data_IF_226895800731
#
_entry.id   IF_226895800731
#
_cell.length_a   1.000
_cell.length_b   1.000
_cell.length_c   1.000
_cell.angle_alpha   90.00
_cell.angle_beta   90.00
_cell.angle_gamma   90.00
#
_symmetry.space_group_name_H-M   'P 1'
#
loop_
_entity.id
_entity.type
_entity.pdbx_description
1 polymer ?
#
# COMPACT_ATOMS: atom_id res chain seq x y z
N UNK A 1 1.41 46.65 13.82
CA UNK A 1 1.51 46.37 12.34
C UNK A 1 2.39 44.70 13.16
N UNK A 2 1.86 43.60 12.64
CA UNK A 2 2.35 42.17 12.56
C UNK A 2 1.57 41.21 12.56
N UNK A 3 0.58 40.66 12.41
CA UNK A 3 0.06 39.66 12.55
C UNK A 3 1.29 38.07 12.87
N UNK A 4 0.78 37.27 13.64
CA UNK A 4 1.52 36.30 13.58
C UNK A 4 1.37 35.43 12.32
N UNK A 5 2.23 34.65 11.29
CA UNK A 5 1.81 34.22 10.33
C UNK A 5 1.48 32.97 10.99
N UNK A 6 0.08 32.33 10.56
CA UNK A 6 -0.44 31.38 10.34
C UNK A 6 -0.10 30.72 9.30
N UNK A 7 1.04 29.98 9.64
CA UNK A 7 1.82 28.85 8.77
C UNK A 7 1.10 27.89 9.15
N UNK A 8 -0.23 27.69 8.42
CA UNK A 8 -1.31 26.37 8.38
C UNK A 8 -1.00 25.31 7.40
N UNK A 9 0.72 25.30 7.49
CA UNK A 9 1.22 24.10 6.74
C UNK A 9 0.79 22.74 6.75
N UNK A 10 0.41 22.12 5.75
CA UNK A 10 0.03 20.65 5.87
C UNK A 10 0.84 19.47 6.54
N UNK A 11 0.59 19.35 7.75
CA UNK A 11 1.11 18.59 8.61
C UNK A 11 1.39 17.60 8.33
N UNK A 12 2.49 16.59 8.44
CA UNK A 12 2.99 15.05 7.77
C UNK A 12 1.24 14.06 8.54
N UNK A 13 1.21 14.97 9.97
CA UNK A 13 0.87 13.72 10.87
C UNK A 13 -1.08 14.09 10.58
N UNK A 14 -1.17 15.42 10.22
CA UNK A 14 -2.73 15.66 9.66
C UNK A 14 -3.14 14.84 8.35
N UNK A 15 -2.26 14.78 7.61
CA UNK A 15 -2.76 13.99 6.48
C UNK A 15 -2.62 12.73 6.53
N UNK A 16 -1.61 11.75 7.26
CA UNK A 16 -1.95 10.62 7.95
C UNK A 16 -2.89 10.35 8.67
N UNK A 17 -3.52 10.97 9.81
CA UNK A 17 -4.35 10.80 10.50
C UNK A 17 -5.70 11.25 9.65
N UNK A 18 -5.88 11.91 8.63
CA UNK A 18 -6.98 12.10 7.39
C UNK A 18 -7.06 11.35 6.89
N UNK A 19 -5.60 10.19 5.96
CA UNK A 19 -6.33 9.03 5.31
C UNK A 19 -6.56 7.74 6.83
N UNK A 20 -6.18 7.75 7.34
CA UNK A 20 -7.01 6.72 9.07
C UNK A 20 -8.40 6.85 8.70
N UNK A 21 -8.70 8.13 8.91
CA UNK A 21 -9.85 8.38 9.15
C UNK A 21 -10.98 8.03 7.65
N UNK A 22 -10.21 8.31 6.04
CA UNK A 22 -10.67 7.87 5.31
C UNK A 22 -10.93 6.33 5.52
N UNK A 23 -9.57 5.63 5.49
CA UNK A 23 -9.19 4.19 5.47
C UNK A 23 -11.04 3.86 6.29
N UNK A 24 -10.68 4.26 7.54
CA UNK A 24 -12.26 3.68 8.65
C UNK A 24 -13.75 4.00 8.20
N UNK A 25 -13.58 5.00 7.51
CA UNK A 25 -15.05 5.46 6.85
C UNK A 25 -15.55 4.57 5.80
N UNK A 26 -14.39 4.50 4.43
CA UNK A 26 -14.72 3.45 3.47
C UNK A 26 -13.88 2.11 3.75
N UNK A 27 -13.71 1.35 4.53
CA UNK A 27 -13.15 0.08 4.96
C UNK A 27 -13.70 -0.98 3.57
N UNK A 28 -14.51 -1.29 4.06
CA UNK A 28 -15.56 -2.60 3.26
C UNK A 28 -14.86 -1.94 1.44
N UNK A 29 -15.26 -0.87 1.18
CA UNK A 29 -14.72 -0.91 -0.32
C UNK A 29 -13.13 -0.61 -0.85
N UNK A 30 -12.52 -0.21 0.15
CA UNK A 30 -11.23 0.18 0.09
C UNK A 30 -10.27 -1.58 0.37
N UNK A 31 -10.72 -2.62 1.21
CA UNK A 31 -10.44 -3.71 1.40
C UNK A 31 -11.24 -4.33 -0.15
N UNK A 32 -12.28 -4.45 -0.33
CA UNK A 32 -12.57 -5.22 -1.27
C UNK A 32 -11.72 -4.98 -2.74
N UNK A 33 -11.55 -3.51 -3.09
CA UNK A 33 -10.19 -3.12 -3.94
C UNK A 33 -8.96 -3.43 -3.54
N UNK A 34 -8.60 -3.73 -2.43
CA UNK A 34 -7.26 -3.92 -2.08
C UNK A 34 -7.05 -5.62 -2.28
N UNK A 35 -8.14 -6.44 -1.88
CA UNK A 35 -8.27 -7.80 -1.59
C UNK A 35 -8.33 -8.34 -3.26
N UNK A 36 -8.93 -7.55 -4.21
CA UNK A 36 -8.92 -7.93 -5.72
C UNK A 36 -7.86 -7.85 -6.28
N UNK A 37 -7.22 -6.61 -5.77
CA UNK A 37 -5.67 -6.30 -6.50
C UNK A 37 -5.09 -7.32 -5.87
N UNK A 38 -4.81 -7.71 -4.49
CA UNK A 38 -3.75 -8.48 -3.77
C UNK A 38 -3.95 -10.12 -5.15
N UNK A 39 -5.35 -10.86 -4.81
CA UNK A 39 -5.22 -11.73 -5.40
C UNK A 39 -4.90 -12.00 -6.78
N UNK A 40 -5.16 -10.66 -7.53
CA UNK A 40 -4.68 -10.64 -9.46
C UNK A 40 -3.43 -10.92 -9.03
N UNK A 41 -2.69 -9.98 -8.05
CA UNK A 41 -1.14 -10.22 -8.42
C UNK A 41 -0.91 -11.74 -7.09
N UNK A 42 -1.19 -12.19 -6.74
CA UNK A 42 -1.00 -13.60 -6.07
C UNK A 42 -1.00 -14.68 -6.96
N UNK A 43 -1.09 -14.69 -7.88
CA UNK A 43 -1.55 -15.66 -8.93
C UNK A 43 -0.09 -15.58 -9.97
N UNK A 44 0.70 -14.56 -10.15
CA UNK A 44 1.84 -14.49 -10.87
C UNK A 44 3.03 -14.57 -10.15
N UNK A 45 2.62 -14.23 -8.81
CA UNK A 45 3.73 -14.12 -7.81
C UNK A 45 4.58 -15.88 -7.38
N UNK A 46 3.10 -16.19 -6.64
CA UNK A 46 3.04 -17.77 -6.81
C UNK A 46 4.05 -18.62 -7.95
N UNK A 47 3.49 -18.07 -9.13
CA UNK A 47 4.29 -18.79 -10.54
C UNK A 47 5.42 -18.60 -10.77
N UNK A 48 5.99 -17.23 -10.53
CA UNK A 48 7.25 -16.98 -10.33
C UNK A 48 8.41 -17.65 -9.22
N UNK A 49 7.97 -17.92 -8.31
CA UNK A 49 8.58 -18.13 -7.29
C UNK A 49 8.56 -19.77 -7.70
N UNK A 50 7.22 -20.27 -8.01
CA UNK A 50 7.83 -21.88 -8.17
C UNK A 50 8.25 -21.95 -9.55
N UNK A 51 8.74 -21.00 -10.95
CA UNK A 51 9.53 -21.05 -11.78
C UNK A 51 10.66 -21.06 -11.63
N UNK A 52 11.05 -20.34 -10.94
CA UNK A 52 12.87 -19.84 -10.26
C UNK A 52 12.94 -21.18 -9.38
N UNK A 53 12.54 -22.01 -8.61
CA UNK A 53 12.42 -22.81 -7.49
C UNK A 53 13.82 -23.80 -7.62
N UNK A 54 14.46 -24.41 -8.59
CA UNK A 54 15.35 -25.10 -9.28
C UNK A 54 16.73 -24.02 -9.87
N UNK A 55 16.54 -22.81 -9.53
CA UNK A 55 17.54 -22.78 -10.35
C UNK A 55 18.31 -21.24 -9.89
N UNK A 56 19.33 -21.50 -9.26
CA UNK A 56 20.18 -21.25 -8.01
C UNK A 56 20.80 -19.60 -8.76
N UNK A 57 20.60 -18.96 -9.74
CA UNK A 57 21.24 -17.99 -10.66
C UNK A 57 20.73 -16.64 -10.03
N UNK A 58 21.65 -15.63 -9.08
CA UNK A 58 21.11 -14.53 -8.56
C UNK A 58 20.37 -13.96 -9.94
N UNK A 59 20.91 -13.64 -10.77
CA UNK A 59 20.23 -13.49 -11.98
C UNK A 59 18.31 -13.34 -12.22
N UNK A 60 18.25 -14.85 -11.55
CA UNK A 60 16.22 -15.62 -11.30
C UNK A 60 15.88 -14.77 -10.63
N UNK A 61 16.46 -15.14 -9.72
CA UNK A 61 15.86 -14.10 -8.12
C UNK A 61 16.06 -12.86 -8.19
N UNK A 62 16.48 -11.89 -8.72
CA UNK A 62 16.57 -10.58 -9.58
C UNK A 62 15.20 -10.61 -9.90
N UNK A 63 15.60 -11.17 -11.11
CA UNK A 63 14.40 -10.65 -12.02
C UNK A 63 13.03 -10.91 -11.90
N UNK A 64 13.05 -12.14 -10.50
CA UNK A 64 11.18 -12.25 -9.50
C UNK A 64 11.71 -11.35 -9.00
N UNK A 65 12.20 -10.67 -8.02
CA UNK A 65 11.82 -9.89 -7.50
C UNK A 65 11.50 -8.42 -8.04
N UNK A 66 12.43 -8.10 -9.42
CA UNK A 66 11.60 -6.81 -10.03
C UNK A 66 10.48 -7.05 -10.88
N UNK A 67 10.44 -8.35 -10.92
CA UNK A 67 8.70 -8.24 -11.42
C UNK A 67 7.76 -8.49 -10.29
N UNK A 68 8.04 -9.01 -9.43
CA UNK A 68 7.15 -8.48 -8.06
C UNK A 68 6.84 -7.45 -7.83
N UNK A 69 8.04 -6.41 -7.49
CA UNK A 69 8.03 -5.58 -7.24
C UNK A 69 7.30 -4.55 -8.49
N UNK A 70 7.38 -4.83 -10.02
CA UNK A 70 6.22 -3.62 -10.42
C UNK A 70 5.12 -4.04 -10.26
N UNK A 71 4.78 -5.42 -10.53
CA UNK A 71 2.81 -5.84 -9.91
C UNK A 71 2.64 -5.59 -8.60
N UNK A 72 3.30 -5.51 -7.55
CA UNK A 72 3.05 -4.57 -7.05
C UNK A 72 2.69 -3.14 -6.88
N UNK A 73 3.45 -2.33 -7.54
CA UNK A 73 3.50 -1.23 -7.98
C UNK A 73 2.16 -1.04 -8.52
N UNK A 74 1.94 -1.70 -10.11
CA UNK A 74 1.04 -1.57 -10.72
C UNK A 74 -0.19 -1.78 -9.70
N UNK A 75 -0.53 -2.79 -8.96
CA UNK A 75 -1.12 -2.64 -7.95
C UNK A 75 -1.93 -1.71 -7.17
N UNK A 76 -0.76 -1.04 -6.63
CA UNK A 76 -0.94 -0.01 -5.89
C UNK A 76 -1.58 1.40 -6.28
N UNK A 77 -0.95 1.53 -7.84
CA UNK A 77 -1.39 2.27 -8.57
C UNK A 77 -2.82 2.52 -8.87
N UNK A 78 -3.36 0.78 -9.08
CA UNK A 78 -4.57 0.66 -9.63
C UNK A 78 -5.83 0.77 -8.52
N UNK A 79 -5.29 0.38 -7.19
CA UNK A 79 -6.07 0.88 -5.88
C UNK A 79 -6.12 2.34 -5.75
N UNK A 80 -4.81 3.21 -5.90
CA UNK A 80 -5.12 4.65 -5.97
C UNK A 80 -5.72 5.54 -6.37
N UNK A 81 -5.93 4.61 -8.15
CA UNK A 81 -7.12 5.61 -8.77
C UNK A 81 -8.52 4.88 -9.00
N UNK A 82 -8.86 3.87 -8.50
CA UNK A 82 -10.16 3.01 -7.63
C UNK A 82 -10.70 3.95 -6.61
N UNK A 83 -9.82 3.88 -5.46
CA UNK A 83 -10.25 4.88 -4.50
C UNK A 83 -10.52 5.98 -4.97
N UNK A 84 -9.46 6.97 -5.27
CA UNK A 84 -9.75 8.45 -5.87
C UNK A 84 -11.04 8.97 -5.87
N UNK A 85 -12.21 8.01 -6.70
CA UNK A 85 -13.10 8.22 -7.51
C UNK A 85 -14.43 8.12 -5.92
N UNK A 86 -13.62 7.21 -5.18
CA UNK A 86 -14.69 7.30 -3.79
C UNK A 86 -14.80 8.30 -3.18
N UNK A 87 -13.87 9.09 -3.19
CA UNK A 87 -13.35 10.42 -2.67
C UNK A 87 -14.41 11.36 -3.26
N UNK A 88 -14.02 11.21 -5.24
CA UNK A 88 -14.94 12.55 -5.64
C UNK A 88 -16.47 12.59 -6.32
N UNK A 89 -16.93 11.21 -6.04
CA UNK A 89 -18.15 10.80 -6.72
C UNK A 89 -18.57 9.52 -5.96
N UNK A 90 -18.19 8.97 -4.67
CA UNK A 90 -18.49 8.07 -3.73
C UNK A 90 -18.49 6.88 -4.08
N UNK A 91 -18.39 6.69 -4.72
CA UNK A 91 -18.10 5.22 -5.59
C UNK A 91 -17.18 4.50 -5.89
N UNK A 92 -16.81 3.24 -6.02
CA UNK A 92 -15.42 2.97 -6.61
C UNK A 92 -15.40 3.06 -8.22
N UNK A 93 -13.98 3.54 -8.75
CA UNK A 93 -14.24 3.73 -10.30
C UNK A 93 -12.88 2.61 -10.64
N UNK A 94 -13.55 2.01 -11.53
CA UNK A 94 -12.76 0.21 -11.88
C UNK A 94 -12.08 0.98 -12.86
N UNK A 95 -12.72 1.47 -14.23
CA UNK A 95 -12.49 2.47 -15.60
C UNK A 95 -11.34 3.28 -15.39
N UNK A 96 -9.99 2.97 -16.40
CA UNK A 96 -9.12 4.56 -16.15
C UNK A 96 -8.15 4.11 -14.45
N UNK A 97 -8.66 3.45 -13.72
CA UNK A 97 -7.55 3.30 -12.70
C UNK A 97 -6.22 3.17 -12.52
N UNK A 98 -5.64 2.76 -13.20
CA UNK A 98 -4.20 2.99 -13.29
C UNK A 98 -3.64 4.36 -14.33
N UNK A 99 -4.17 5.14 -14.95
CA UNK A 99 -3.93 6.27 -15.56
C UNK A 99 -4.05 7.20 -14.52
N UNK A 100 -5.13 7.72 -13.55
CA UNK A 100 -5.77 8.08 -12.88
C UNK A 100 -4.84 8.02 -11.34
N UNK A 101 -4.24 7.41 -11.09
CA UNK A 101 -3.64 6.43 -10.06
C UNK A 101 -2.28 6.86 -10.03
N UNK A 102 -1.55 6.74 -11.39
CA UNK A 102 -0.03 7.34 -11.48
C UNK A 102 -0.48 8.85 -11.88
N UNK A 103 -1.47 9.61 -12.10
CA UNK A 103 -1.40 11.07 -12.39
C UNK A 103 -1.13 11.48 -11.36
N UNK A 104 -2.19 10.55 -9.76
CA UNK A 104 -2.03 11.07 -8.31
C UNK A 104 -1.16 11.24 -7.69
N UNK A 105 -0.10 10.09 -8.01
CA UNK A 105 1.27 9.46 -7.30
C UNK A 105 2.33 10.35 -7.68
N UNK A 106 2.16 10.50 -8.72
CA UNK A 106 3.53 11.72 -9.35
C UNK A 106 3.43 12.70 -8.92
N UNK A 107 1.65 13.75 -8.95
CA UNK A 107 1.38 14.65 -8.38
C UNK A 107 1.93 14.88 -6.93
N UNK A 108 1.52 13.78 -5.85
CA UNK A 108 1.66 13.59 -4.23
C UNK A 108 3.16 13.50 -4.15
N UNK A 109 3.72 12.80 -5.19
CA UNK A 109 5.42 12.74 -4.90
C UNK A 109 6.25 14.06 -5.10
N UNK A 110 5.54 15.12 -6.01
CA UNK A 110 5.72 16.32 -6.50
C UNK A 110 5.81 17.32 -5.38
N UNK A 111 4.59 17.08 -4.85
CA UNK A 111 4.05 18.20 -3.99
C UNK A 111 4.72 18.03 -2.48
N UNK A 112 4.65 16.61 -1.50
CA UNK A 112 5.17 16.38 -0.76
C UNK A 112 5.87 14.99 -0.24
N UNK A 113 6.90 14.71 -0.98
CA UNK A 113 7.63 13.50 -0.86
C UNK A 113 7.70 13.02 0.49
N UNK A 114 8.27 14.17 1.41
CA UNK A 114 8.63 13.59 3.17
C UNK A 114 6.92 12.72 3.50
N UNK A 115 6.28 14.03 3.14
CA UNK A 115 4.85 12.56 3.35
C UNK A 115 4.59 11.80 2.65
N UNK A 116 4.80 11.45 1.57
CA UNK A 116 4.48 10.39 0.98
C UNK A 116 5.76 9.39 1.44
N UNK A 117 7.09 9.68 1.48
CA UNK A 117 7.72 9.04 2.15
C UNK A 117 7.57 8.42 3.99
N UNK A 118 6.80 9.19 4.67
CA UNK A 118 6.11 8.78 6.55
C UNK A 118 5.31 7.95 5.96
N UNK A 119 4.38 7.94 4.82
CA UNK A 119 3.33 7.30 4.39
C UNK A 119 3.56 5.80 4.53
N UNK A 120 4.79 5.75 3.50
CA UNK A 120 5.63 4.93 3.06
C UNK A 120 5.63 3.50 4.31
N UNK A 121 6.80 4.47 5.37
CA UNK A 121 7.59 4.14 6.04
C UNK A 121 6.19 3.73 7.26
N UNK A 122 5.12 4.23 7.55
CA UNK A 122 4.05 4.23 8.77
C UNK A 122 3.48 2.49 7.74
N UNK A 123 2.89 2.95 6.74
CA UNK A 123 2.67 1.53 6.32
C UNK A 123 3.08 0.26 6.43
N UNK A 124 4.82 0.50 5.99
CA UNK A 124 5.43 -0.55 6.14
C UNK A 124 5.77 -1.00 7.62
N UNK A 125 6.02 -0.37 8.53
CA UNK A 125 5.87 -0.70 9.97
C UNK A 125 4.56 -1.57 10.18
N UNK A 126 3.42 -1.01 9.86
CA UNK A 126 2.22 -1.83 10.01
C UNK A 126 2.06 -2.84 9.38
N UNK A 127 2.78 -3.38 8.09
CA UNK A 127 3.23 -4.65 7.65
C UNK A 127 3.91 -5.36 8.31
N UNK A 128 5.20 -5.06 8.77
CA UNK A 128 6.23 -5.64 9.89
C UNK A 128 5.34 -6.02 11.12
N UNK A 129 4.80 -5.56 11.63
CA UNK A 129 4.02 -5.89 12.53
C UNK A 129 2.89 -6.86 12.23
N UNK A 130 2.08 -6.85 11.42
CA UNK A 130 1.37 -8.62 11.22
C UNK A 130 2.38 -9.50 10.24
N UNK A 131 3.11 -9.15 9.46
CA UNK A 131 4.15 -10.58 8.88
C UNK A 131 5.04 -11.02 9.41
N UNK A 132 5.91 -10.18 11.03
CA UNK A 132 7.17 -10.58 11.71
C UNK A 132 6.32 -11.26 12.52
N UNK A 133 5.12 -11.55 13.55
CA UNK A 133 4.61 -12.46 14.22
C UNK A 133 4.38 -13.61 13.89
N UNK A 134 3.76 -13.79 12.91
CA UNK A 134 3.34 -14.71 11.52
C UNK A 134 4.77 -15.49 11.32
N UNK A 135 5.93 -14.86 10.57
CA UNK A 135 7.13 -15.41 10.36
C UNK A 135 7.91 -16.29 11.47
N UNK A 136 7.93 -15.30 13.03
CA UNK A 136 8.09 -16.00 13.69
C UNK A 136 7.99 -17.16 14.38
N UNK A 137 6.63 -17.27 14.35
CA UNK A 137 5.72 -18.61 14.78
C UNK A 137 5.75 -19.87 13.43
N UNK A 138 6.03 -19.01 12.17
CA UNK A 138 6.37 -20.63 11.35
C UNK A 138 7.80 -20.70 10.94
N UNK A 139 9.12 -20.00 10.83
CA UNK A 139 10.10 -20.52 11.32
C UNK A 139 10.76 -20.24 12.61
N UNK A 140 10.43 -20.09 13.54
CA UNK A 140 11.16 -20.16 15.04
C UNK A 140 12.05 -19.05 15.14
N UNK A 141 11.98 -18.24 16.24
CA UNK A 141 13.03 -16.94 16.29
C UNK A 141 14.52 -17.41 16.20
N UNK A 142 15.21 -18.82 16.08
CA UNK A 142 16.36 -18.62 15.54
C UNK A 142 16.43 -18.77 14.02
N UNK A 143 15.89 -19.13 13.58
CA UNK A 143 16.16 -18.91 11.86
C UNK A 143 15.60 -18.07 11.08
N UNK A 144 15.15 -17.11 11.77
CA UNK A 144 14.88 -15.95 11.06
C UNK A 144 15.92 -14.97 10.76
N UNK A 145 17.63 -15.14 11.53
CA UNK A 145 18.54 -14.47 11.46
C UNK A 145 19.53 -15.73 10.63
N UNK A 146 19.32 -16.88 10.29
CA UNK A 146 20.24 -18.19 9.74
C UNK A 146 20.01 -18.30 8.19
N UNK A 147 21.04 -19.12 8.08
CA UNK A 147 20.79 -19.59 6.28
C UNK A 147 19.47 -20.82 6.41
N UNK A 148 18.52 -20.61 5.56
CA UNK A 148 17.32 -21.10 5.37
C UNK A 148 17.68 -22.78 4.64
N UNK A 149 17.94 -23.48 5.20
CA UNK A 149 18.22 -24.95 4.73
C UNK A 149 16.41 -24.70 4.35
N UNK A 150 16.00 -25.16 2.92
CA UNK A 150 14.96 -25.34 2.26
C UNK A 150 13.35 -24.99 3.23
N UNK A 151 12.67 -24.14 3.23
CA UNK A 151 11.42 -23.82 4.26
C UNK A 151 10.54 -24.72 4.24
N UNK A 152 9.90 -25.08 5.00
CA UNK A 152 9.23 -26.62 4.90
C UNK A 152 7.57 -25.50 4.48
N UNK A 153 6.86 -26.74 3.86
CA UNK A 153 5.54 -25.92 3.05
C UNK A 153 4.85 -24.96 3.67
N UNK A 154 4.22 -25.66 5.25
CA UNK A 154 3.84 -24.68 5.58
C UNK A 154 4.41 -23.33 6.42
N UNK A 155 5.43 -23.37 6.65
CA UNK A 155 6.26 -21.59 6.81
C UNK A 155 6.33 -21.25 5.23
N UNK A 156 6.17 -21.45 4.46
CA UNK A 156 5.96 -20.72 2.89
C UNK A 156 4.44 -20.31 3.19
N UNK A 157 3.46 -21.33 3.25
CA UNK A 157 2.32 -20.94 2.97
C UNK A 157 1.97 -19.58 4.15
N UNK A 158 2.14 -19.67 4.99
CA UNK A 158 2.22 -18.93 6.80
C UNK A 158 3.07 -17.31 5.88
N UNK A 159 3.44 -17.65 5.15
CA UNK A 159 4.90 -16.53 4.74
C UNK A 159 3.54 -15.65 3.70
N UNK A 160 3.38 -16.29 2.61
CA UNK A 160 2.24 -16.14 1.84
C UNK A 160 1.47 -15.48 2.03
N UNK A 161 0.56 -15.85 3.44
CA UNK A 161 -0.72 -15.67 3.50
C UNK A 161 -0.55 -14.55 4.65
N UNK A 162 0.23 -14.33 5.39
CA UNK A 162 0.84 -13.15 6.14
C UNK A 162 0.81 -11.83 5.16
N UNK A 163 1.94 -11.98 3.90
CA UNK A 163 1.91 -10.83 3.46
C UNK A 163 1.00 -10.71 2.22
N UNK A 164 -0.16 -11.16 1.98
CA UNK A 164 -1.43 -11.31 1.33
C UNK A 164 -2.22 -10.47 2.28
N UNK A 165 -2.04 -10.75 3.65
CA UNK A 165 -2.60 -10.04 4.67
C UNK A 165 -2.29 -8.49 4.61
N UNK A 166 -1.33 -8.44 5.13
CA UNK A 166 -0.08 -7.14 5.05
C UNK A 166 -0.27 -6.26 3.95
N UNK A 167 -0.43 -6.77 2.53
CA UNK A 167 -0.55 -5.63 1.17
C UNK A 167 -1.95 -5.39 1.55
N UNK A 168 -3.63 -6.56 2.08
CA UNK A 168 -4.40 -6.12 1.47
C UNK A 168 -4.93 -4.75 2.62
N UNK A 169 -3.87 -4.93 4.15
CA UNK A 169 -4.32 -4.01 4.65
C UNK A 169 -3.39 -2.13 4.59
N UNK A 170 -2.38 -2.22 3.75
CA UNK A 170 -1.40 -1.52 3.80
C UNK A 170 -1.62 -0.68 2.22
N UNK A 171 -2.16 -1.45 1.35
CA UNK A 171 -2.21 -0.84 0.23
C UNK A 171 -3.57 0.58 0.40
N UNK A 172 -4.50 -0.01 1.20
CA UNK A 172 -5.99 1.09 0.57
C UNK A 172 -5.73 2.47 1.83
N UNK A 173 -4.36 2.07 3.20
CA UNK A 173 -4.08 3.36 3.34
C UNK A 173 -3.24 4.13 2.97
N UNK A 174 -2.16 3.58 2.07
CA UNK A 174 -0.66 4.67 1.30
C UNK A 174 -1.97 5.03 0.29
N UNK A 175 -2.84 3.81 -0.72
CA UNK A 175 -4.14 4.65 -1.93
C UNK A 175 -4.24 6.65 -1.18
N UNK A 176 -5.16 6.06 0.61
CA UNK A 176 -5.75 7.34 0.58
C UNK A 176 -4.58 8.37 0.92
N UNK A 177 -3.58 8.37 1.64
CA UNK A 177 -2.15 9.40 1.71
C UNK A 177 -1.88 9.76 0.34
N UNK A 178 -1.79 8.90 -0.86
CA UNK A 178 -1.73 9.33 -2.15
C UNK A 178 -2.86 10.68 -2.64
N UNK A 179 -3.75 10.03 -2.44
CA UNK A 179 -4.72 10.50 -2.77
C UNK A 179 -5.16 12.08 -1.88
N UNK A 180 -4.94 12.33 -0.59
CA UNK A 180 -4.93 12.72 0.07
C UNK A 180 -4.09 14.19 -0.17
N UNK A 181 -3.14 13.67 -0.52
CA UNK A 181 -1.64 14.62 -0.85
C UNK A 181 -1.94 15.38 -2.05
N UNK A 182 -1.97 14.56 -2.98
CA UNK A 182 -2.25 14.95 -4.61
C UNK A 182 -3.48 15.49 -4.68
N UNK A 183 -4.63 15.59 -3.92
CA UNK A 183 -5.92 16.73 -3.86
C UNK A 183 -5.55 17.93 -2.93
N UNK A 184 -4.72 17.92 -1.86
CA UNK A 184 -5.07 18.63 -0.43
C UNK A 184 -6.10 18.87 0.26
N UNK A 185 -6.79 16.97 -0.03
CA UNK A 185 -8.15 17.41 0.84
C UNK A 185 -7.63 17.14 2.37
N UNK A 186 -8.63 17.93 2.92
CA UNK A 186 -8.61 18.15 4.38
C UNK A 186 -9.95 17.48 5.11
N UNK A 187 -9.59 16.75 5.79
CA UNK A 187 -11.23 15.91 6.48
C UNK A 187 -11.57 17.11 7.47
N UNK A 188 -12.20 18.23 7.29
CA UNK A 188 -12.77 18.71 7.83
C UNK A 188 -14.28 19.46 7.15
N UNK A 189 -13.91 19.97 5.82
CA UNK A 189 -14.75 20.85 4.84
C UNK A 189 -16.03 19.46 4.34
N UNK A 190 -17.08 19.22 5.26
CA UNK A 190 -18.39 18.90 4.90
C UNK A 190 -18.88 20.08 3.82
N UNK A 191 -19.23 19.97 2.59
CA UNK A 191 -19.30 20.79 1.92
C UNK A 191 -20.46 21.96 1.83
N UNK A 192 -20.05 23.48 2.46
CA UNK A 192 -20.51 24.11 2.65
C UNK A 192 -20.91 24.37 0.39
N UNK A 193 -21.85 23.54 0.36
CA UNK A 193 -22.46 24.26 -0.99
C UNK A 193 -23.84 25.15 -0.56
N UNK A 194 -23.27 26.11 -0.10
CA UNK A 194 -24.15 27.51 -0.32
C UNK A 194 -24.04 28.04 -1.72
N UNK A 195 -25.13 28.87 -2.69
CA UNK A 195 -24.88 29.22 -3.83
C UNK A 195 -25.27 28.49 -5.12
#
# INVERSE_FOLDING_TARGET
>A
MTAPGDGSGHSTTGTLATALRLLRRHAPAAFLASVLATAVNTVPDVLRQVLVWDDPRLWAALAVDVVGFLTALVAQLWVTGALAGLLDRGRLTLAGALRRGTGLAVRAVRRAPGTVLAGVVTGGAVSALLTLPASIAALGAGRVLGPLDSPDVGAFAVATVSDVVASAATLPYLAFVLVSVATGFRAGRAGTSRA
#
